data_IF_394072398013
#
_entry.id   IF_394072398013
#
_cell.length_a   1.000
_cell.length_b   1.000
_cell.length_c   1.000
_cell.angle_alpha   90.00
_cell.angle_beta   90.00
_cell.angle_gamma   90.00
#
_symmetry.space_group_name_H-M   'P 1'
#
loop_
_entity.id
_entity.type
_entity.pdbx_description
1 polymer ?
#
# COMPACT_ATOMS: atom_id res chain seq x y z
N UNK A 1 11.53 3.40 8.12
CA UNK A 1 10.66 2.01 7.66
C UNK A 1 9.43 2.54 6.87
N UNK A 2 9.07 1.55 5.61
CA UNK A 2 7.88 2.11 4.98
C UNK A 2 6.78 0.89 4.89
N UNK A 3 5.59 1.81 4.60
CA UNK A 3 4.31 0.50 4.49
C UNK A 3 3.76 0.80 3.21
N UNK A 4 3.66 0.14 2.16
CA UNK A 4 2.74 0.40 0.49
C UNK A 4 1.45 0.43 1.14
N UNK A 5 0.92 1.11 0.35
CA UNK A 5 -0.69 1.32 0.29
C UNK A 5 -0.92 0.71 -1.50
N UNK A 6 -2.05 0.15 -1.67
CA UNK A 6 -2.30 -0.58 -3.03
C UNK A 6 -1.80 0.00 -4.53
N UNK A 7 -2.31 1.95 -4.12
CA UNK A 7 -2.35 2.68 -5.52
C UNK A 7 -0.94 2.12 -5.94
N UNK A 8 0.18 2.72 -4.75
CA UNK A 8 1.65 2.03 -5.18
C UNK A 8 2.09 0.61 -5.82
N UNK A 9 1.49 -0.03 -5.15
CA UNK A 9 1.69 -1.35 -6.27
C UNK A 9 0.83 -1.73 -7.52
N UNK A 10 -0.07 -1.12 -7.87
CA UNK A 10 -0.61 -0.73 -9.17
C UNK A 10 -0.01 -0.01 -9.96
N UNK A 11 0.47 1.18 -9.50
CA UNK A 11 1.18 1.90 -10.21
C UNK A 11 2.32 1.52 -11.03
N UNK A 12 3.04 0.28 -10.27
CA UNK A 12 4.85 0.07 -10.33
C UNK A 12 4.40 -1.54 -10.72
N UNK A 13 2.98 -1.93 -10.63
CA UNK A 13 2.71 -3.45 -11.83
C UNK A 13 2.77 -2.54 -13.37
N UNK A 14 2.07 -1.47 -13.34
CA UNK A 14 1.33 -0.95 -14.70
C UNK A 14 2.71 0.29 -14.82
N UNK A 15 3.78 0.22 -15.38
CA UNK A 15 4.71 1.60 -14.84
C UNK A 15 3.97 2.82 -16.43
N UNK A 16 3.45 1.92 -17.62
CA UNK A 16 3.82 2.57 -18.77
C UNK A 16 2.21 3.22 -18.81
N UNK A 17 1.68 2.36 -18.08
CA UNK A 17 0.10 3.33 -17.98
C UNK A 17 -0.04 4.96 -18.07
N UNK A 18 0.87 5.78 -17.16
CA UNK A 18 0.78 6.83 -17.03
C UNK A 18 2.06 7.26 -16.80
N UNK A 19 2.49 8.64 -16.85
CA UNK A 19 3.78 9.36 -16.52
C UNK A 19 3.80 9.13 -14.75
N UNK A 20 2.56 9.37 -14.29
CA UNK A 20 2.78 9.02 -13.07
C UNK A 20 3.06 7.48 -12.56
N UNK A 21 2.37 6.69 -13.07
CA UNK A 21 2.58 5.84 -12.63
C UNK A 21 4.77 5.06 -12.98
N UNK A 22 4.84 5.74 -14.10
CA UNK A 22 6.32 5.31 -14.10
C UNK A 22 7.22 5.81 -13.13
N UNK A 23 7.00 7.32 -13.01
CA UNK A 23 7.77 8.20 -11.78
C UNK A 23 7.37 7.19 -10.04
N UNK A 24 6.12 6.50 -9.93
CA UNK A 24 5.82 6.13 -8.72
C UNK A 24 6.85 4.48 -8.53
N UNK A 25 6.96 3.88 -10.19
CA UNK A 25 7.44 2.30 -10.28
C UNK A 25 9.01 2.99 -10.12
N UNK A 26 9.53 3.76 -10.53
CA UNK A 26 11.28 4.16 -10.29
C UNK A 26 11.23 4.42 -9.28
N UNK A 27 10.69 5.49 -8.45
CA UNK A 27 11.22 5.46 -6.67
C UNK A 27 10.74 4.53 -5.70
N UNK A 28 9.62 4.01 -6.36
CA UNK A 28 9.66 2.10 -5.27
C UNK A 28 10.65 0.98 -5.78
N UNK A 29 11.50 1.68 -7.05
CA UNK A 29 12.71 0.37 -7.03
C UNK A 29 13.76 1.23 -6.61
N UNK A 30 14.15 2.31 -6.49
CA UNK A 30 14.75 2.92 -5.56
C UNK A 30 14.66 2.80 -4.12
N UNK A 31 14.11 2.49 -3.55
CA UNK A 31 13.52 2.47 -1.95
C UNK A 31 13.95 0.72 -2.15
N UNK A 32 13.39 -0.01 -3.28
CA UNK A 32 13.53 -1.40 -2.70
C UNK A 32 15.53 -1.82 -2.64
N UNK A 33 16.30 -0.85 -3.80
CA UNK A 33 17.52 -1.54 -3.49
C UNK A 33 17.96 -0.80 -2.49
N UNK A 34 17.65 -0.09 -1.84
CA UNK A 34 17.64 1.05 -0.73
C UNK A 34 17.82 0.40 0.57
N UNK A 35 18.79 0.82 2.15
CA UNK A 35 18.45 0.08 3.15
C UNK A 35 17.04 -0.21 4.06
N UNK A 36 16.40 0.74 3.60
CA UNK A 36 14.90 0.81 4.80
C UNK A 36 14.33 -0.36 4.29
N UNK A 37 13.59 -1.02 5.56
CA UNK A 37 12.57 -2.26 5.19
C UNK A 37 11.42 -1.95 4.87
N UNK A 38 10.62 -2.41 3.86
CA UNK A 38 9.08 -2.11 2.94
C UNK A 38 8.58 -3.19 3.55
N UNK A 39 6.94 -2.85 4.26
CA UNK A 39 6.32 -3.66 4.65
C UNK A 39 5.22 -3.96 3.68
N UNK A 40 4.29 -4.73 3.37
CA UNK A 40 2.92 -5.11 2.57
C UNK A 40 2.01 -5.58 3.05
N UNK A 41 0.85 -5.33 3.47
CA UNK A 41 0.08 -6.46 4.10
C UNK A 41 -0.56 -7.15 2.99
N UNK A 42 -0.98 -8.42 3.33
CA UNK A 42 -1.46 -9.42 2.22
C UNK A 42 -2.83 -8.88 2.23
N UNK A 43 -3.58 -7.84 2.56
CA UNK A 43 -4.97 -7.60 2.33
C UNK A 43 -4.71 -6.26 1.09
N UNK A 44 -3.64 -5.55 1.28
CA UNK A 44 -2.62 -4.66 -0.03
C UNK A 44 -2.31 -5.64 -0.89
N UNK A 45 -1.89 -6.56 -1.12
CA UNK A 45 -1.71 -7.66 -1.92
C UNK A 45 -2.82 -8.34 -2.31
N UNK A 46 -3.87 -8.86 -1.93
CA UNK A 46 -5.09 -9.23 -2.68
C UNK A 46 -5.75 -8.20 -3.71
N UNK A 47 -5.73 -6.64 -2.68
CA UNK A 47 -6.14 -5.82 -3.26
C UNK A 47 -6.09 -5.73 -5.00
N UNK A 48 -4.28 -5.35 -4.97
CA UNK A 48 -4.07 -5.08 -5.96
C UNK A 48 -4.05 -6.52 -7.04
N UNK A 49 -4.30 -7.53 -6.85
CA UNK A 49 -4.57 -8.49 -7.90
C UNK A 49 -6.10 -8.45 -7.96
N UNK A 50 -7.15 -8.21 -7.25
CA UNK A 50 -8.26 -8.11 -7.25
C UNK A 50 -8.46 -6.82 -8.39
N UNK A 51 -7.71 -5.85 -8.31
CA UNK A 51 -8.09 -4.61 -9.43
C UNK A 51 -7.39 -4.80 -10.30
N UNK A 52 -6.14 -5.21 -10.38
CA UNK A 52 -5.36 -5.61 -11.91
C UNK A 52 -6.20 -5.85 -12.53
N UNK A 53 -6.83 -7.17 -12.06
CA UNK A 53 -7.48 -8.01 -13.05
C UNK A 53 -8.87 -7.83 -13.28
N UNK A 54 -9.21 -6.83 -12.62
CA UNK A 54 -11.14 -6.12 -13.08
C UNK A 54 -11.41 -5.94 -13.94
N UNK A 55 -12.01 -6.64 -15.13
CA UNK A 55 -12.35 -5.85 -16.12
C UNK A 55 -13.17 -4.58 -16.33
N UNK A 56 -13.94 -4.25 -15.39
CA UNK A 56 -14.49 -2.82 -15.40
C UNK A 56 -13.54 -2.05 -14.67
N UNK A 57 -12.66 -2.10 -14.59
CA UNK A 57 -11.37 -0.63 -14.27
C UNK A 57 -10.34 -0.81 -15.17
N UNK A 58 -9.86 -1.32 -15.50
CA UNK A 58 -8.87 -1.42 -17.10
C UNK A 58 -9.13 -2.16 -18.10
N UNK A 59 -9.18 -1.60 -18.76
CA UNK A 59 -9.23 -1.73 -20.90
C UNK A 59 -9.06 -3.25 -20.98
N UNK A 60 -7.82 -3.32 -21.03
CA UNK A 60 -6.51 -4.57 -20.76
C UNK A 60 -6.47 -4.89 -19.01
N UNK A 61 -7.17 -5.83 -18.80
CA UNK A 61 -7.22 -6.41 -17.13
C UNK A 61 -6.01 -7.18 -17.30
N UNK A 62 -4.94 -7.22 -16.31
CA UNK A 62 -3.93 -8.69 -16.43
C UNK A 62 -4.56 -9.52 -16.00
N UNK A 63 -4.14 -10.35 -16.71
CA UNK A 63 -3.82 -12.24 -16.02
C UNK A 63 -3.93 -12.65 -14.74
N UNK A 64 -4.41 -12.88 -13.90
CA UNK A 64 -4.35 -13.68 -12.67
C UNK A 64 -2.58 -14.43 -12.62
N UNK A 65 -2.10 -14.69 -13.98
CA UNK A 65 -0.82 -15.41 -13.31
C UNK A 65 0.29 -14.15 -13.49
N UNK A 66 0.32 -12.57 -14.21
CA UNK A 66 0.72 -12.07 -14.15
C UNK A 66 0.53 -10.96 -13.32
N UNK A 67 -0.53 -11.14 -12.93
CA UNK A 67 -0.54 -10.20 -11.33
C UNK A 67 0.07 -10.81 -9.84
N UNK A 68 -0.03 -12.63 -9.47
CA UNK A 68 0.77 -13.18 -9.08
C UNK A 68 1.97 -13.10 -8.94
N UNK A 69 2.88 -13.31 -10.14
CA UNK A 69 4.14 -13.07 -10.72
C UNK A 69 4.32 -11.80 -10.42
N UNK A 70 4.14 -10.66 -10.14
CA UNK A 70 4.35 -9.18 -9.56
C UNK A 70 4.39 -9.47 -7.84
N UNK A 71 3.34 -9.84 -7.11
CA UNK A 71 3.09 -10.07 -5.64
C UNK A 71 4.63 -10.83 -5.95
N UNK A 72 4.86 -11.81 -6.25
CA UNK A 72 5.74 -12.72 -6.00
C UNK A 72 7.34 -12.20 -6.11
N UNK A 73 7.12 -11.39 -6.74
CA UNK A 73 8.68 -10.82 -7.44
C UNK A 73 8.88 -10.00 -5.90
N UNK A 74 8.08 -8.94 -5.78
CA UNK A 74 7.96 -7.65 -5.20
C UNK A 74 8.43 -8.70 -3.37
N UNK A 75 7.74 -9.80 -3.20
CA UNK A 75 7.88 -10.64 -1.88
C UNK A 75 9.29 -10.97 -1.52
N UNK A 76 10.20 -11.16 -2.72
CA UNK A 76 11.62 -12.11 -2.91
C UNK A 76 12.51 -10.39 -2.62
N UNK A 77 12.28 -9.54 -3.18
CA UNK A 77 12.82 -8.47 -2.77
C UNK A 77 13.50 -8.23 -1.31
N UNK A 78 14.89 -8.49 -0.96
CA UNK A 78 15.83 -8.25 0.45
C UNK A 78 15.40 -7.96 0.89
N UNK A 79 14.43 -6.69 1.05
CA UNK A 79 14.18 -5.67 1.97
C UNK A 79 12.41 -6.00 2.65
N UNK A 80 11.75 -6.33 1.63
CA UNK A 80 10.29 -6.31 1.93
C UNK A 80 10.01 -7.98 2.24
N UNK A 81 9.09 -7.12 3.81
CA UNK A 81 8.25 -8.36 4.46
C UNK A 81 7.09 -7.85 4.45
N UNK A 82 6.39 -9.15 4.23
CA UNK A 82 4.65 -9.07 4.63
C UNK A 82 4.29 -8.54 6.21
N UNK A 83 3.91 -7.32 6.68
CA UNK A 83 3.23 -6.73 7.29
C UNK A 83 2.23 -7.87 8.31
N UNK A 84 2.26 -8.26 9.61
CA UNK A 84 2.02 -8.96 10.61
C UNK A 84 1.30 -8.27 11.89
N UNK A 85 -0.01 -7.65 11.44
CA UNK A 85 -0.72 -7.12 12.65
C UNK A 85 -0.25 -7.75 13.94
N UNK A 86 0.13 -6.96 15.11
CA UNK A 86 0.63 -7.40 16.79
C UNK A 86 -0.66 -6.72 17.18
N UNK A 87 -0.77 -6.84 19.09
CA UNK A 87 -1.58 -6.49 19.37
C UNK A 87 -2.01 -5.40 19.83
N UNK A 88 -1.30 -4.72 19.49
CA UNK A 88 -1.50 -2.75 19.61
C UNK A 88 -2.31 -2.64 18.57
N UNK A 89 -2.13 -3.41 17.10
CA UNK A 89 -2.90 -2.77 16.50
C UNK A 89 -4.76 -2.36 16.82
N UNK A 90 -5.13 -3.08 17.43
CA UNK A 90 -6.86 -3.13 17.50
C UNK A 90 -7.10 -1.65 18.51
N UNK A 91 -6.54 -1.01 19.45
CA UNK A 91 -6.46 -0.16 20.17
C UNK A 91 -6.46 1.34 19.23
N UNK A 92 -5.28 1.04 18.35
CA UNK A 92 -5.07 2.19 17.37
C UNK A 92 -6.54 2.51 16.72
N UNK A 93 -6.70 1.46 15.82
CA UNK A 93 -7.70 1.09 14.87
C UNK A 93 -9.45 1.63 15.57
N UNK A 94 -9.09 0.79 16.69
CA UNK A 94 -11.14 0.91 17.05
C UNK A 94 -10.57 2.86 17.57
N UNK A 95 -9.69 3.60 17.74
CA UNK A 95 -9.94 4.90 18.49
C UNK A 95 -9.67 5.82 17.00
N UNK A 96 -9.29 5.37 15.81
CA UNK A 96 -9.28 5.62 14.82
C UNK A 96 -11.07 5.59 14.16
N UNK A 97 -11.72 4.63 14.15
CA UNK A 97 -13.12 4.29 13.98
C UNK A 97 -13.89 5.14 14.73
N UNK A 98 -13.99 5.28 16.10
CA UNK A 98 -14.43 6.01 16.63
C UNK A 98 -14.22 7.52 16.96
N UNK A 99 -12.89 7.86 16.70
CA UNK A 99 -13.06 9.24 16.48
C UNK A 99 -13.01 9.98 15.58
N UNK A 100 -12.99 9.30 14.21
CA UNK A 100 -13.17 10.12 12.88
C UNK A 100 -14.29 9.79 12.43
N UNK A 101 -15.01 9.14 13.28
CA UNK A 101 -16.52 8.14 12.62
C UNK A 101 -16.41 8.18 11.40
N UNK A 102 -15.89 6.86 11.34
CA UNK A 102 -15.27 6.00 9.38
C UNK A 102 -16.17 5.23 9.58
N UNK A 103 -17.16 5.21 8.47
CA UNK A 103 -17.96 4.00 7.84
C UNK A 103 -17.29 3.57 6.18
N UNK A 104 -17.75 2.18 6.13
CA UNK A 104 -17.68 1.94 4.55
C UNK A 104 -16.14 1.66 4.49
N UNK A 105 -15.26 2.04 2.86
CA UNK A 105 -14.10 2.08 2.94
C UNK A 105 -13.00 2.21 3.80
N UNK A 106 -13.61 3.95 4.08
CA UNK A 106 -12.60 4.36 5.26
C UNK A 106 -12.30 3.67 5.72
N UNK A 107 -13.21 2.33 7.02
CA UNK A 107 -12.77 1.72 8.25
C UNK A 107 -11.65 0.35 7.19
N UNK A 108 -11.26 0.43 6.39
CA UNK A 108 -10.35 -0.30 5.79
C UNK A 108 -9.13 0.20 5.94
N UNK A 109 -9.19 1.60 5.43
CA UNK A 109 -8.05 2.28 5.40
C UNK A 109 -7.37 2.90 7.01
N UNK A 110 -8.29 2.94 8.24
CA UNK A 110 -8.01 2.98 8.96
C UNK A 110 -7.14 1.64 9.18
N UNK A 111 -7.60 0.70 9.64
CA UNK A 111 -7.02 -0.73 9.94
C UNK A 111 -5.27 -0.37 9.13
N UNK A 112 -5.21 -0.82 7.95
CA UNK A 112 -4.03 -0.09 7.50
C UNK A 112 -3.16 0.91 7.75
N UNK A 113 -3.82 2.30 8.42
CA UNK A 113 -3.10 3.08 9.22
C UNK A 113 -2.49 2.82 10.32
N UNK A 114 -3.29 1.79 11.20
CA UNK A 114 -3.44 1.41 12.59
C UNK A 114 -2.20 0.31 12.60
N UNK A 115 -1.94 -0.37 11.57
CA UNK A 115 -1.26 -1.79 10.79
C UNK A 115 0.37 -0.89 10.75
N UNK A 116 0.69 0.45 10.00
CA UNK A 116 1.96 0.96 9.80
C UNK A 116 2.52 2.10 11.36
N UNK A 117 1.05 2.29 12.23
CA UNK A 117 1.48 3.12 12.90
C UNK A 117 1.89 2.05 14.55
N UNK A 118 1.30 0.90 14.23
CA UNK A 118 1.93 -0.30 15.31
C UNK A 118 3.18 -0.42 15.23
N UNK A 119 3.73 -0.17 13.63
CA UNK A 119 4.90 -1.35 12.81
C UNK A 119 6.00 -0.01 13.34
N UNK A 120 5.38 0.96 13.39
CA UNK A 120 6.67 2.62 13.50
C UNK A 120 6.69 2.41 11.70
N UNK A 121 6.16 2.37 10.98
CA UNK A 121 6.19 2.62 9.47
C UNK A 121 5.63 3.83 8.93
N UNK A 122 6.31 4.40 7.75
CA UNK A 122 5.69 5.49 7.07
C UNK A 122 4.51 4.39 6.32
N UNK A 123 3.26 5.38 6.08
CA UNK A 123 2.47 5.08 4.84
C UNK A 123 2.95 5.74 3.55
N UNK A 124 3.37 4.97 2.66
CA UNK A 124 3.77 5.32 1.22
C UNK A 124 2.02 5.35 0.09
N UNK A 125 1.47 6.50 -0.61
CA UNK A 125 0.47 6.11 -0.71
C UNK A 125 0.15 7.67 -1.84
N UNK A 126 -0.47 7.62 -2.54
CA UNK A 126 -1.13 8.84 -3.23
C UNK A 126 -2.05 9.60 -2.63
N UNK A 127 -2.69 8.32 -2.03
CA UNK A 127 -4.27 8.92 -1.05
C UNK A 127 -4.08 9.67 -0.15
N UNK A 128 -4.37 11.06 -0.02
CA UNK A 128 -3.75 12.14 1.11
C UNK A 128 -4.97 12.05 1.80
N UNK A 129 -6.59 11.40 1.66
CA UNK A 129 -7.04 10.80 2.57
C UNK A 129 -6.09 10.35 4.21
N UNK A 130 -5.25 9.76 4.05
CA UNK A 130 -4.74 9.20 5.35
C UNK A 130 -3.96 10.40 5.80
N UNK A 131 -3.56 11.36 5.47
CA UNK A 131 -3.03 12.42 6.26
C UNK A 131 -3.94 12.44 7.42
N UNK A 132 -5.54 12.03 7.57
CA UNK A 132 -6.33 12.30 8.64
C UNK A 132 -5.93 11.63 9.91
N UNK A 133 -5.01 10.74 9.73
CA UNK A 133 -5.13 9.50 10.73
C UNK A 133 -3.93 9.77 11.87
N UNK A 134 -4.23 10.40 12.80
CA UNK A 134 -3.44 10.84 13.86
C UNK A 134 -2.29 10.02 14.30
N UNK A 135 -0.84 10.44 13.72
CA UNK A 135 0.28 9.68 15.14
C UNK A 135 0.77 9.18 13.47
N UNK A 136 -0.09 9.02 11.79
CA UNK A 136 0.46 8.23 10.53
C UNK A 136 1.57 9.46 10.01
N UNK A 137 2.70 8.71 9.55
CA UNK A 137 3.22 9.83 8.61
C UNK A 137 3.13 9.11 7.52
N UNK A 138 2.44 10.30 6.34
CA UNK A 138 2.44 9.71 4.92
C UNK A 138 3.58 10.20 4.45
N UNK A 139 3.97 9.59 3.16
CA UNK A 139 5.08 9.56 2.25
C UNK A 139 4.58 9.54 1.20
N UNK A 140 4.18 10.57 0.25
CA UNK A 140 4.29 10.39 -0.97
C UNK A 140 5.15 9.97 -2.10
N UNK A 141 4.99 9.11 -3.24
CA UNK A 141 5.82 8.85 -3.38
C UNK A 141 6.35 9.63 -4.73
N UNK A 142 5.32 10.71 -5.21
CA UNK A 142 5.54 11.73 -6.11
C UNK A 142 4.61 12.95 -5.84
N UNK A 143 5.29 13.53 -5.14
CA UNK A 143 4.59 15.21 -4.75
C UNK A 143 3.89 15.49 -6.45
N UNK A 144 2.75 16.22 -6.26
CA UNK A 144 1.60 16.70 -7.42
C UNK A 144 0.60 16.51 -7.27
#
# INVERSE_FOLDING_TARGET
>A
MLFLDVNVCLYSFRPTVSERSREVAAWLDARLGGPERVLVSESVLASMIRIATHPRIFEEPASPADAVAFVDALLRAPRVAVARPGPGVWPIFRDYVGDLRLTGNDVADAYLAATAVDAGAGMVTSDRGFTRFPGLRVIEPVPG
#
